data_IF_680644926895
#
_entry.id   IF_680644926895
#
_cell.length_a   1.000
_cell.length_b   1.000
_cell.length_c   1.000
_cell.angle_alpha   90.00
_cell.angle_beta   90.00
_cell.angle_gamma   90.00
#
_symmetry.space_group_name_H-M   'P 1'
#
loop_
_entity.id
_entity.type
_entity.pdbx_description
1 polymer ?
#
# COMPACT_ATOMS: atom_id res chain seq x y z
N UNK A 1 15.13 10.12 0.89
CA UNK A 1 14.14 9.39 0.41
C UNK A 1 12.77 10.24 0.60
N UNK A 2 11.55 10.38 -0.45
CA UNK A 2 10.49 10.85 0.11
C UNK A 2 9.95 9.79 1.28
N UNK A 3 9.15 10.54 1.42
CA UNK A 3 8.76 10.39 2.73
C UNK A 3 7.48 9.15 2.28
N UNK A 4 6.94 8.32 3.16
CA UNK A 4 5.92 7.34 3.45
C UNK A 4 4.35 8.30 2.57
N UNK A 5 4.39 9.76 3.54
CA UNK A 5 2.82 10.29 3.03
C UNK A 5 3.12 10.76 1.11
N UNK A 6 4.17 10.63 0.45
CA UNK A 6 4.33 10.55 -0.84
C UNK A 6 3.22 9.24 -1.93
N UNK A 7 3.38 8.01 -1.08
CA UNK A 7 2.83 6.85 -1.54
C UNK A 7 1.17 7.21 -1.87
N UNK A 8 0.95 8.36 -1.17
CA UNK A 8 -0.61 8.73 -0.74
C UNK A 8 -1.31 9.18 -2.66
N UNK A 9 -0.37 10.00 -3.27
CA UNK A 9 -0.54 10.26 -4.51
C UNK A 9 -1.17 9.48 -5.56
N UNK A 10 -0.57 8.42 -5.47
CA UNK A 10 -0.14 7.62 -6.87
C UNK A 10 -1.75 6.39 -6.46
N UNK A 11 -2.03 6.12 -4.62
CA UNK A 11 -2.54 5.36 -4.10
C UNK A 11 -4.21 5.99 -4.26
N UNK A 12 -4.20 7.32 -4.40
CA UNK A 12 -5.38 8.19 -4.14
C UNK A 12 -6.01 8.48 -5.33
N UNK A 13 -5.26 8.42 -6.44
CA UNK A 13 -5.32 8.57 -8.08
C UNK A 13 -6.18 7.51 -8.29
N UNK A 14 -5.35 6.32 -8.06
CA UNK A 14 -5.73 4.67 -8.07
C UNK A 14 -7.11 4.56 -7.38
N UNK A 15 -7.83 4.69 -6.21
CA UNK A 15 -8.63 5.13 -5.43
C UNK A 15 -9.76 5.28 -5.98
N UNK A 16 -9.48 6.92 -6.43
CA UNK A 16 -10.32 7.73 -6.64
C UNK A 16 -10.92 7.02 -8.36
N UNK A 17 -10.28 6.24 -9.21
CA UNK A 17 -11.16 5.79 -10.35
C UNK A 17 -11.43 4.63 -10.34
N UNK A 18 -11.47 3.79 -8.57
CA UNK A 18 -12.11 2.34 -8.55
C UNK A 18 -12.66 2.56 -7.16
N UNK A 19 -12.88 3.40 -6.17
CA UNK A 19 -13.45 3.51 -5.27
C UNK A 19 -14.73 2.55 -4.76
N UNK A 20 -15.62 1.88 -5.62
CA UNK A 20 -16.83 1.37 -5.72
C UNK A 20 -16.49 -0.06 -5.28
N UNK A 21 -15.11 -0.41 -5.79
CA UNK A 21 -14.16 -1.64 -5.65
C UNK A 21 -13.46 -2.07 -4.80
N UNK A 22 -13.02 -1.42 -4.63
CA UNK A 22 -11.74 -0.95 -3.32
C UNK A 22 -12.79 -0.79 -1.86
N UNK A 23 -12.39 -1.80 -0.75
CA UNK A 23 -12.28 -1.65 0.63
C UNK A 23 -11.80 0.10 0.63
N UNK A 24 -12.02 1.04 0.87
CA UNK A 24 -10.77 2.40 1.25
C UNK A 24 -10.00 1.78 2.47
N UNK A 25 -10.54 1.62 3.65
CA UNK A 25 -9.52 1.54 4.65
C UNK A 25 -8.38 0.81 4.47
N UNK A 26 -8.82 -0.82 4.25
CA UNK A 26 -7.61 -2.10 3.91
C UNK A 26 -6.65 -1.40 2.62
N UNK A 27 -7.22 -1.00 1.75
CA UNK A 27 -6.36 -0.36 0.24
C UNK A 27 -5.32 0.80 1.10
N UNK A 28 -5.71 1.45 1.72
CA UNK A 28 -4.77 2.41 2.28
C UNK A 28 -3.74 2.20 3.32
N UNK A 29 -4.24 1.38 4.36
CA UNK A 29 -3.50 0.77 5.25
C UNK A 29 -2.51 0.00 4.75
N UNK A 30 -2.67 -1.04 3.67
CA UNK A 30 -1.88 -1.74 3.03
C UNK A 30 -0.57 -1.00 2.50
N UNK A 31 -1.58 0.21 1.65
CA UNK A 31 -0.34 1.46 1.26
C UNK A 31 0.64 1.94 1.81
N UNK A 32 0.38 2.53 3.44
CA UNK A 32 1.01 3.08 4.30
C UNK A 32 1.53 2.30 5.38
N UNK A 33 1.19 1.23 5.52
CA UNK A 33 1.30 0.44 7.19
C UNK A 33 2.87 -1.00 6.27
N UNK A 34 2.87 -0.64 5.36
CA UNK A 34 4.04 -1.32 4.49
C UNK A 34 5.66 -0.76 5.24
N UNK A 35 5.17 0.97 5.01
CA UNK A 35 6.97 1.23 5.93
C UNK A 35 6.72 1.64 6.95
N UNK A 36 6.43 0.75 8.28
CA UNK A 36 6.56 1.00 9.42
C UNK A 36 7.65 -0.05 9.55
N UNK A 37 8.18 -1.33 8.97
CA UNK A 37 9.02 -1.60 8.75
C UNK A 37 10.46 -0.72 8.76
N UNK A 38 10.49 -0.25 7.84
CA UNK A 38 11.77 0.80 7.48
C UNK A 38 11.86 1.98 8.74
N UNK A 39 10.27 2.37 9.49
CA UNK A 39 10.54 3.49 9.91
C UNK A 39 10.67 3.00 11.14
N UNK A 40 10.24 1.56 11.74
CA UNK A 40 11.10 1.03 13.14
C UNK A 40 12.70 0.99 13.26
N UNK A 41 12.66 0.74 12.19
CA UNK A 41 14.80 0.55 11.91
C UNK A 41 15.13 1.99 12.10
N UNK A 42 14.68 3.08 11.36
CA UNK A 42 14.89 4.77 11.13
C UNK A 42 14.67 4.97 12.90
N UNK A 43 13.80 4.77 13.44
CA UNK A 43 13.64 5.37 14.83
C UNK A 43 13.88 4.83 15.88
N UNK A 44 14.42 3.35 16.06
CA UNK A 44 15.15 3.11 16.97
C UNK A 44 16.18 2.22 16.91
N UNK A 45 17.25 3.04 15.77
CA UNK A 45 18.31 2.31 15.26
C UNK A 45 18.78 1.03 15.02
N UNK A 46 18.54 0.17 15.18
CA UNK A 46 18.29 -1.37 15.58
C UNK A 46 19.53 -1.92 14.07
N UNK A 47 20.17 -2.45 14.25
CA UNK A 47 20.82 -2.97 13.27
C UNK A 47 20.10 -3.64 12.16
N UNK A 48 20.57 -3.31 10.81
CA UNK A 48 19.87 -3.68 9.95
C UNK A 48 20.33 -5.67 9.83
N UNK A 49 19.29 -6.46 10.22
CA UNK A 49 19.47 -7.70 10.57
C UNK A 49 19.74 -8.28 8.69
N UNK A 50 20.41 -9.69 8.79
CA UNK A 50 21.22 -10.53 7.65
C UNK A 50 20.05 -11.66 8.06
N UNK A 51 18.85 -11.78 7.30
CA UNK A 51 18.26 -12.77 7.46
C UNK A 51 18.48 -14.02 6.10
N UNK A 52 18.63 -15.67 6.62
CA UNK A 52 19.04 -16.70 5.94
C UNK A 52 17.89 -16.66 4.86
N UNK A 53 18.23 -17.07 3.79
CA UNK A 53 17.35 -17.73 2.89
C UNK A 53 16.91 -18.85 2.70
N UNK A 54 15.74 -19.49 2.07
CA UNK A 54 15.21 -20.80 2.41
C UNK A 54 16.01 -21.66 1.05
N UNK A 55 16.66 -21.05 0.22
CA UNK A 55 17.30 -21.88 -0.62
C UNK A 55 19.34 -21.17 -0.55
N UNK A 56 19.45 -20.88 0.72
CA UNK A 56 20.86 -20.59 0.84
C UNK A 56 20.90 -18.98 0.57
N UNK A 57 22.31 -18.36 1.44
CA UNK A 57 22.79 -17.28 0.95
C UNK A 57 22.18 -16.15 2.53
N UNK A 58 21.69 -14.96 2.32
CA UNK A 58 21.60 -14.23 2.98
C UNK A 58 20.51 -12.85 2.16
N UNK A 59 19.46 -12.43 2.79
CA UNK A 59 18.88 -11.12 2.16
C UNK A 59 19.75 -10.02 1.73
N UNK A 60 20.02 -9.05 1.03
CA UNK A 60 20.65 -7.98 1.05
C UNK A 60 20.27 -7.03 2.27
N UNK A 61 21.26 -6.18 2.74
CA UNK A 61 21.36 -5.38 3.88
C UNK A 61 21.00 -3.92 3.82
N UNK A 62 19.58 -3.73 4.25
CA UNK A 62 18.67 -2.49 3.64
C UNK A 62 17.33 -2.55 4.94
N UNK A 63 16.54 -1.56 4.84
CA UNK A 63 15.59 -1.32 5.30
C UNK A 63 14.24 -1.68 4.99
N UNK A 64 14.01 -2.57 3.62
CA UNK A 64 13.20 -2.59 3.13
C UNK A 64 12.97 -4.09 2.57
N UNK A 65 13.72 -4.78 3.51
CA UNK A 65 14.02 -6.31 3.38
C UNK A 65 13.04 -6.97 3.37
N UNK A 66 11.74 -7.04 4.61
CA UNK A 66 11.33 -7.82 5.04
C UNK A 66 9.42 -7.72 4.32
N UNK A 67 9.09 -6.21 4.84
CA UNK A 67 7.95 -5.66 4.21
C UNK A 67 7.61 -5.41 2.27
N UNK A 68 8.74 -4.99 1.92
CA UNK A 68 9.21 -4.89 0.59
C UNK A 68 9.19 -5.39 -0.20
N UNK A 69 8.51 -6.74 -0.31
CA UNK A 69 8.56 -7.67 -1.21
C UNK A 69 7.21 -8.28 -2.21
N UNK A 70 7.20 -9.17 -3.22
CA UNK A 70 5.48 -9.03 -3.81
C UNK A 70 5.65 -10.95 -2.24
N UNK A 71 6.15 -11.14 -2.03
CA UNK A 71 5.82 -12.59 -1.09
C UNK A 71 5.03 -11.56 0.23
N UNK A 72 5.70 -10.99 0.87
CA UNK A 72 5.52 -10.50 2.19
C UNK A 72 3.98 -9.44 1.71
N UNK A 73 3.75 -8.61 0.78
CA UNK A 73 2.53 -8.59 0.31
C UNK A 73 1.47 -9.27 0.71
N UNK A 74 1.39 -10.39 -0.13
CA UNK A 74 0.69 -11.20 -0.53
C UNK A 74 0.44 -12.35 1.23
N UNK A 75 1.54 -12.84 1.99
CA UNK A 75 1.51 -13.06 3.22
C UNK A 75 1.54 -12.85 4.56
N UNK A 76 1.81 -10.97 4.30
CA UNK A 76 1.86 -10.56 5.75
C UNK A 76 1.00 -9.45 5.35
N UNK A 77 1.54 -8.09 4.32
CA UNK A 77 0.80 -7.33 4.69
C UNK A 77 -0.89 -7.12 4.60
N UNK A 78 -1.11 -7.77 3.43
CA UNK A 78 -2.28 -8.19 2.68
C UNK A 78 -3.45 -8.73 4.30
N UNK A 79 -2.63 -9.69 4.73
CA UNK A 79 -3.61 -10.51 5.59
C UNK A 79 -3.61 -9.13 6.97
N UNK A 80 -2.51 -9.01 7.57
CA UNK A 80 -2.58 -8.09 8.73
C UNK A 80 -3.48 -6.95 8.78
N UNK A 81 -3.79 -6.16 7.45
CA UNK A 81 -3.95 -5.64 6.98
C UNK A 81 -5.89 -5.54 6.52
N UNK A 82 -5.97 -6.20 6.28
CA UNK A 82 -7.24 -6.40 6.22
C UNK A 82 -7.81 -7.26 7.76
N UNK A 83 -7.12 -8.21 8.42
CA UNK A 83 -7.71 -8.40 10.10
C UNK A 83 -7.81 -6.83 10.54
N UNK A 84 -6.60 -5.84 10.57
CA UNK A 84 -6.69 -4.72 11.47
C UNK A 84 -7.86 -3.87 10.82
N UNK A 85 -8.32 -3.96 9.23
CA UNK A 85 -9.67 -3.31 8.79
C UNK A 85 -10.85 -3.98 9.21
N UNK A 86 -10.93 -5.13 9.15
CA UNK A 86 -11.74 -5.79 10.15
C UNK A 86 -12.40 -5.48 11.26
N UNK A 87 -11.17 -5.51 11.93
CA UNK A 87 -11.15 -4.92 13.77
C UNK A 87 -11.65 -3.52 14.13
N UNK A 88 -10.94 -2.41 12.91
CA UNK A 88 -11.60 -1.09 12.70
C UNK A 88 -13.15 -1.15 12.25
N UNK A 89 -13.84 -2.24 11.52
CA UNK A 89 -14.94 -2.04 11.54
C UNK A 89 -15.91 -2.60 12.62
N UNK A 90 -15.29 -2.74 13.65
CA UNK A 90 -16.24 -3.07 15.32
C UNK A 90 -16.26 -1.63 15.14
N UNK A 91 -15.37 -0.86 15.27
CA UNK A 91 -15.26 0.62 15.73
C UNK A 91 -16.50 1.74 14.99
N UNK A 92 -16.95 0.62 13.92
CA UNK A 92 -17.69 2.10 13.01
C UNK A 92 -19.21 2.89 13.78
N UNK A 93 -19.49 2.65 15.10
CA UNK A 93 -20.06 3.87 15.30
C UNK A 93 -19.45 5.14 15.83
N UNK A 94 -18.51 5.04 16.24
CA UNK A 94 -17.42 6.15 16.52
C UNK A 94 -17.14 6.49 15.72
N UNK A 95 -16.15 6.16 14.45
CA UNK A 95 -15.70 6.69 12.81
C UNK A 95 -17.12 7.34 12.37
N UNK A 96 -17.84 7.19 12.51
CA UNK A 96 -19.64 7.57 12.00
C UNK A 96 -19.51 9.29 12.85
N UNK A 97 -19.23 8.92 14.03
CA UNK A 97 -19.13 10.39 14.73
C UNK A 97 -18.42 11.60 14.10
N UNK A 98 -17.20 10.66 14.08
CA UNK A 98 -15.90 11.65 13.38
C UNK A 98 -16.18 12.26 12.24
N UNK A 99 -16.45 11.39 11.42
CA UNK A 99 -16.37 11.64 10.19
C UNK A 99 -18.03 11.77 10.01
N UNK A 100 -18.77 12.57 10.08
CA UNK A 100 -20.27 12.98 9.80
C UNK A 100 -20.33 13.05 8.34
N UNK A 101 -21.18 12.32 7.85
CA UNK A 101 -21.75 12.30 6.24
C UNK A 101 -20.96 11.21 5.58
N UNK A 102 -20.01 10.18 6.20
CA UNK A 102 -19.38 9.53 5.92
C UNK A 102 -20.34 8.02 4.92
N UNK A 103 -20.36 7.77 4.14
CA UNK A 103 -21.11 6.43 3.92
C UNK A 103 -19.86 4.92 4.36
N UNK A 104 -20.34 3.98 5.29
CA UNK A 104 -19.27 3.02 5.40
C UNK A 104 -19.95 1.53 4.50
N UNK A 105 -19.05 1.32 3.62
CA UNK A 105 -20.11 0.00 3.13
C UNK A 105 -19.19 -1.22 3.74
N UNK A 106 -19.40 -2.26 4.01
CA UNK A 106 -19.44 -3.48 4.67
C UNK A 106 -19.23 -4.54 3.80
N UNK A 107 -17.46 -4.79 3.23
CA UNK A 107 -17.48 -5.17 1.71
C UNK A 107 -16.58 -6.77 2.85
N UNK A 108 -16.83 -7.66 2.20
CA UNK A 108 -16.58 -9.31 2.93
C UNK A 108 -15.28 -9.48 2.33
N UNK A 109 -14.67 -10.59 3.36
CA UNK A 109 -13.14 -10.39 4.38
C UNK A 109 -12.54 -10.75 2.60
N UNK A 110 -12.59 -11.35 1.77
CA UNK A 110 -12.18 -11.69 0.28
C UNK A 110 -12.14 -10.58 -0.42
N UNK A 111 -13.17 -9.65 -0.91
CA UNK A 111 -12.63 -7.79 -0.77
C UNK A 111 -11.70 -7.15 -0.64
N UNK A 112 -11.89 -7.32 0.97
CA UNK A 112 -11.24 -6.49 2.04
C UNK A 112 -9.82 -7.06 1.54
N UNK A 113 -9.70 -8.12 1.93
CA UNK A 113 -7.88 -8.73 1.22
C UNK A 113 -7.34 -8.17 0.11
N UNK A 114 -8.24 -8.58 -1.29
CA UNK A 114 -8.01 -7.70 -2.59
C UNK A 114 -7.83 -6.44 -2.75
N UNK A 115 -8.46 -5.97 -1.98
CA UNK A 115 -7.89 -4.25 -1.69
C UNK A 115 -6.84 -3.97 -0.83
N UNK A 116 -6.49 -4.81 0.15
CA UNK A 116 -5.16 -4.79 0.64
C UNK A 116 -4.09 -5.01 0.01
N UNK A 117 -4.42 -6.31 -0.84
CA UNK A 117 -3.30 -6.63 -2.21
C UNK A 117 -2.89 -5.20 -2.87
N UNK A 118 -4.30 -5.03 -3.78
CA UNK A 118 -4.05 -3.83 -4.35
C UNK A 118 -3.37 -2.67 -3.81
N UNK A 119 -3.54 -1.91 -2.91
CA UNK A 119 -2.79 -1.33 -1.83
C UNK A 119 -1.40 -1.24 -1.68
N UNK A 120 -1.07 -2.30 -1.36
CA UNK A 120 0.33 -3.19 -1.10
C UNK A 120 1.18 -3.01 -1.82
N UNK A 121 0.70 -3.49 -3.27
CA UNK A 121 1.61 -4.26 -4.97
C UNK A 121 1.37 -2.26 -5.12
N UNK A 122 0.69 -1.45 -5.12
CA UNK A 122 0.41 -0.20 -5.49
C UNK A 122 1.70 0.47 -5.31
N UNK A 123 2.08 0.11 -4.05
CA UNK A 123 3.06 1.11 -2.62
C UNK A 123 4.41 0.02 -3.65
N UNK A 124 4.42 -1.27 -3.12
CA UNK A 124 5.62 -1.70 -4.03
C UNK A 124 5.82 -1.45 -5.36
N UNK A 125 4.96 -1.54 -5.70
CA UNK A 125 5.19 -1.11 -7.30
C UNK A 125 6.27 0.34 -7.66
N UNK A 126 5.96 1.24 -7.09
CA UNK A 126 6.58 2.68 -7.19
C UNK A 126 7.59 2.23 -6.13
N UNK A 127 7.65 1.78 -5.15
CA UNK A 127 9.00 1.52 -4.41
C UNK A 127 9.90 1.05 -5.20
N UNK A 128 9.56 -0.12 -6.20
CA UNK A 128 10.85 -0.31 -6.95
C UNK A 128 11.16 0.20 -7.81
N UNK A 129 11.26 1.46 -7.82
CA UNK A 129 11.57 2.62 -8.64
C UNK A 129 12.51 3.28 -7.77
N UNK A 130 12.72 3.23 -6.76
CA UNK A 130 13.50 4.33 -5.82
C UNK A 130 14.29 3.57 -4.81
N UNK A 131 14.29 2.19 -4.28
CA UNK A 131 15.00 1.13 -3.54
C UNK A 131 15.26 0.06 -3.92
N UNK A 132 16.93 -0.02 -4.02
CA UNK A 132 17.68 -1.17 -4.91
C UNK A 132 17.63 -2.73 -3.56
N UNK A 133 17.54 -1.92 -2.22
CA UNK A 133 17.58 -3.01 -1.29
C UNK A 133 15.94 -3.70 -1.28
N UNK A 134 15.44 -3.59 -2.11
CA UNK A 134 14.33 -4.42 -2.25
C UNK A 134 15.16 -6.06 -2.82
N UNK A 135 14.05 -7.00 -2.10
CA UNK A 135 14.83 -8.80 -2.66
C UNK A 135 13.63 -9.44 -3.17
N UNK A 136 13.60 -8.97 -4.73
CA UNK A 136 12.21 -9.42 -5.55
C UNK A 136 12.05 -11.28 -4.84
N UNK A 137 13.35 -11.61 -5.19
CA UNK A 137 13.26 -13.10 -4.57
C UNK A 137 12.71 -14.44 -3.03
N UNK A 138 12.91 -12.72 -2.18
CA UNK A 138 12.31 -12.90 -0.36
C UNK A 138 10.91 -13.93 -0.36
N UNK A 139 11.19 -15.07 0.05
CA UNK A 139 12.07 -15.43 1.39
C UNK A 139 12.76 -16.56 0.83
N UNK A 140 12.76 -16.80 -0.42
CA UNK A 140 13.80 -18.01 -1.41
C UNK A 140 14.78 -17.54 -1.61
N UNK A 141 15.28 -17.04 -2.05
CA UNK A 141 16.89 -16.54 -3.10
C UNK A 141 16.88 -14.64 -2.64
N UNK A 142 18.31 -14.56 -3.41
CA UNK A 142 18.70 -12.88 -3.07
C UNK A 142 18.67 -12.65 -4.59
N UNK A 143 17.07 -12.40 -4.69
CA UNK A 143 17.11 -11.16 -6.05
C UNK A 143 17.16 -9.99 -6.02
N UNK A 144 17.97 -9.09 -6.33
CA UNK A 144 17.90 -7.83 -6.17
C UNK A 144 16.78 -6.87 -7.25
N UNK A 145 16.62 -5.89 -6.84
CA UNK A 145 15.70 -4.98 -7.47
C UNK A 145 16.31 -4.44 -8.71
N UNK A 146 16.12 -4.72 -10.23
CA UNK A 146 16.72 -3.72 -11.10
C UNK A 146 15.97 -2.54 -11.81
N UNK A 147 14.80 -2.27 -11.38
CA UNK A 147 13.97 -1.63 -11.21
C UNK A 147 14.20 0.07 -11.33
N UNK A 148 14.89 0.16 -9.94
CA UNK A 148 15.55 1.58 -9.52
C UNK A 148 15.67 2.69 -10.99
N UNK A 149 14.49 3.52 -10.60
CA UNK A 149 15.20 5.02 -11.78
C UNK A 149 14.63 5.89 -11.77
N UNK A 150 15.47 6.56 -11.19
CA UNK A 150 14.86 8.17 -10.75
C UNK A 150 13.86 8.99 -11.55
N UNK A 151 14.13 8.81 -13.09
CA UNK A 151 12.99 9.55 -14.07
C UNK A 151 11.72 9.11 -14.44
N UNK A 152 11.78 7.63 -13.93
CA UNK A 152 10.39 6.89 -13.71
C UNK A 152 9.79 7.19 -12.88
N UNK A 153 10.23 7.00 -11.49
CA UNK A 153 9.97 8.13 -10.21
C UNK A 153 9.17 9.13 -10.22
N UNK A 154 10.21 9.73 -11.26
CA UNK A 154 9.85 11.46 -11.26
C UNK A 154 8.20 11.72 -11.77
N UNK A 155 8.69 10.66 -12.63
CA UNK A 155 7.55 10.84 -14.21
C UNK A 155 6.18 10.09 -13.13
N UNK A 156 5.95 9.09 -12.22
CA UNK A 156 5.13 8.60 -11.72
C UNK A 156 4.90 9.64 -10.63
N UNK A 157 5.27 10.16 -10.09
CA UNK A 157 5.15 11.13 -9.34
C UNK A 157 4.33 12.35 -9.91
N UNK A 158 4.94 13.15 -10.77
CA UNK A 158 3.87 13.86 -11.43
C UNK A 158 2.68 13.56 -11.95
N UNK A 159 2.85 12.69 -12.98
CA UNK A 159 1.50 12.33 -13.18
C UNK A 159 0.90 11.88 -12.36
N UNK A 160 0.83 11.20 -11.21
CA UNK A 160 -0.50 11.07 -9.92
C UNK A 160 -0.41 12.43 -9.31
N UNK A 161 0.16 13.51 -9.48
CA UNK A 161 -0.22 14.79 -8.82
C UNK A 161 -0.98 15.20 -9.89
N UNK A 162 -0.83 15.01 -11.46
CA UNK A 162 -1.55 15.75 -12.62
C UNK A 162 -3.13 14.81 -12.77
N UNK A 163 -2.90 13.95 -12.32
CA UNK A 163 -4.43 12.79 -12.41
C UNK A 163 -5.17 13.20 -11.03
N UNK A 164 -5.11 13.40 -10.12
CA UNK A 164 -5.80 13.38 -8.87
C UNK A 164 -6.89 14.02 -9.19
N UNK A 165 -7.32 14.91 -9.39
CA UNK A 165 -8.26 15.86 -10.19
C UNK A 165 -9.04 15.26 -11.26
N UNK A 166 -8.66 14.94 -12.68
CA UNK A 166 -9.08 13.87 -13.56
C UNK A 166 -9.68 12.93 -12.77
N UNK A 167 -8.95 11.75 -11.72
CA UNK A 167 -9.40 10.86 -11.57
C UNK A 167 -10.53 10.49 -10.88
N UNK A 168 -10.61 11.99 -10.03
CA UNK A 168 -12.11 12.07 -9.11
C UNK A 168 -12.77 12.39 -10.33
N UNK A 169 -13.41 13.21 -11.89
CA UNK A 169 -14.00 13.03 -11.99
C UNK A 169 -14.60 12.28 -13.13
N UNK A 170 -13.71 10.93 -13.36
CA UNK A 170 -13.72 10.37 -14.04
C UNK A 170 -13.99 9.49 -13.45
N UNK A 171 -13.44 8.91 -12.36
CA UNK A 171 -14.06 8.16 -11.29
C UNK A 171 -15.51 8.17 -10.58
N UNK A 172 -16.58 9.29 -10.42
CA UNK A 172 -17.13 9.85 -10.46
C UNK A 172 -18.64 9.31 -11.19
N UNK A 173 -17.97 9.36 -12.74
CA UNK A 173 -18.50 8.82 -13.74
C UNK A 173 -18.65 7.52 -13.88
N UNK A 174 -17.53 6.56 -13.98
CA UNK A 174 -17.80 5.19 -13.95
C UNK A 174 -18.23 4.40 -13.23
N UNK A 175 -17.96 4.91 -12.04
CA UNK A 175 -18.58 4.46 -10.52
C UNK A 175 -19.94 5.16 -10.54
N UNK A 176 -20.39 6.10 -11.03
CA UNK A 176 -21.29 6.64 -10.91
C UNK A 176 -22.30 7.14 -9.71
N UNK A 177 -21.47 7.61 -9.00
CA UNK A 177 -21.85 8.76 -7.85
C UNK A 177 -20.22 9.05 -7.10
N UNK A 178 -20.69 9.35 -6.06
CA UNK A 178 -19.40 10.34 -4.92
C UNK A 178 -18.46 9.24 -4.73
N UNK A 179 -16.89 9.50 -4.82
CA UNK A 179 -16.31 8.36 -3.72
C UNK A 179 -16.80 8.89 -2.62
N UNK A 180 -17.42 9.15 -1.69
CA UNK A 180 -17.77 9.97 -0.15
C UNK A 180 -19.48 8.99 -0.08
N UNK A 181 -19.95 8.64 -0.97
CA UNK A 181 -21.01 8.12 -1.35
C UNK A 181 -21.25 7.42 -1.59
N UNK A 182 -20.54 6.05 -0.93
CA UNK A 182 -20.95 4.74 -1.57
C UNK A 182 -22.37 3.95 -1.22
N UNK A 183 -23.28 3.95 -2.41
CA UNK A 183 -23.91 3.13 -2.47
C UNK A 183 -24.37 1.54 -1.91
N UNK A 184 -25.03 1.50 -0.44
CA UNK A 184 -25.33 0.13 -0.24
C UNK A 184 -25.27 -0.90 -1.28
#
# INVERSE_FOLDING_TARGET
MPLTPFHVFPAGTIYLLTYRYLHGLAFFLATLLIDIEPALYMIFGVPLPRVPLLFGGYTLTGLHMITHNPFAVIVLIAPAMTALAKLLELGKPFWLEIFRGAEWVNYSWAKTYLSALAGGFLHLGWDLTMHGDINLGFPFISLPNPFVNHTVLAMIGMVSVALILPSYFVGKKINRGSPFKKLP
#
